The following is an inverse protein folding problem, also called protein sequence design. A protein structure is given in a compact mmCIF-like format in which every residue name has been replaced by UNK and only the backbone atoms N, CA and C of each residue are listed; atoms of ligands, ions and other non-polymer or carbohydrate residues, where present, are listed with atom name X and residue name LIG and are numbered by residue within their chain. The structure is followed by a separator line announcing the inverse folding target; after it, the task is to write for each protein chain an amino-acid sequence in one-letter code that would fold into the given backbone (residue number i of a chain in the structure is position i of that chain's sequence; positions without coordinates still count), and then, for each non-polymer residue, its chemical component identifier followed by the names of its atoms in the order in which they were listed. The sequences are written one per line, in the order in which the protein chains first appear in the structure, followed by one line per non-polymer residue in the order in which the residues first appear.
data_IF_870370264326
#
_entry.id   IF_870370264326
#
_cell.length_a   1.000
_cell.length_b   1.000
_cell.length_c   1.000
_cell.angle_alpha   90.00
_cell.angle_beta   90.00
_cell.angle_gamma   90.00
#
_symmetry.space_group_name_H-M   'P 1'
#
loop_
_entity.id
_entity.type
_entity.pdbx_description
1 polymer ?
#
# COMPACT_ATOMS: atom_id res chain seq x y z
N UNK A 1 55.65 67.38 -24.55
CA UNK A 1 55.18 65.97 -24.59
C UNK A 1 54.88 65.57 -23.62
N UNK A 2 53.68 65.03 -23.03
CA UNK A 2 53.67 64.33 -22.14
C UNK A 2 53.28 63.10 -21.68
N UNK A 3 53.32 61.78 -21.72
CA UNK A 3 52.64 60.43 -21.96
C UNK A 3 51.10 60.04 -20.84
N UNK A 4 50.34 60.32 -20.85
CA UNK A 4 49.04 59.65 -20.59
C UNK A 4 49.20 58.20 -19.77
N UNK A 5 49.44 58.18 -17.92
CA UNK A 5 48.99 56.41 -17.81
C UNK A 5 47.99 56.22 -17.23
N UNK A 6 47.40 55.09 -18.67
CA UNK A 6 46.34 54.56 -18.22
C UNK A 6 46.30 53.76 -16.69
N UNK A 7 45.39 53.85 -15.89
CA UNK A 7 45.61 53.28 -14.90
C UNK A 7 44.23 52.43 -14.84
N UNK A 8 44.76 50.81 -15.32
CA UNK A 8 43.85 49.40 -15.05
C UNK A 8 43.21 49.27 -14.11
N UNK A 9 41.79 49.70 -13.62
CA UNK A 9 41.61 48.99 -12.52
C UNK A 9 40.17 47.67 -12.46
N UNK A 10 41.20 46.59 -12.20
CA UNK A 10 40.85 45.28 -12.06
C UNK A 10 39.83 45.26 -11.05
N UNK A 11 38.57 44.89 -11.67
CA UNK A 11 37.24 44.68 -10.64
C UNK A 11 37.32 43.20 -10.05
N UNK A 12 37.66 42.76 -9.25
CA UNK A 12 38.12 41.24 -8.68
C UNK A 12 36.29 41.32 -8.48
N UNK A 13 35.70 39.93 -9.19
CA UNK A 13 34.11 39.81 -8.77
C UNK A 13 34.28 38.66 -7.93
N UNK A 14 34.04 38.83 -6.54
CA UNK A 14 33.95 37.46 -5.85
C UNK A 14 32.94 37.09 -6.31
N UNK A 15 32.40 36.02 -7.17
CA UNK A 15 31.02 34.89 -6.77
C UNK A 15 31.16 34.21 -5.91
N UNK A 16 30.60 34.28 -4.88
CA UNK A 16 30.16 33.46 -3.36
C UNK A 16 29.06 32.48 -4.17
N UNK A 17 29.67 31.62 -4.69
CA UNK A 17 28.74 30.57 -4.94
C UNK A 17 28.03 29.51 -3.61
N UNK A 18 27.19 30.44 -3.20
CA UNK A 18 26.90 29.40 -1.93
C UNK A 18 26.12 27.93 -2.71
N UNK A 19 26.91 26.96 -2.03
CA UNK A 19 26.32 25.87 -2.51
C UNK A 19 25.41 25.88 -1.10
N UNK A 20 24.05 25.51 -1.33
CA UNK A 20 22.97 25.29 -0.38
C UNK A 20 22.73 23.78 -0.90
N UNK A 21 23.58 23.26 -0.08
CA UNK A 21 23.35 21.80 0.08
C UNK A 21 21.91 21.44 0.63
N UNK A 22 20.76 21.01 -0.28
CA UNK A 22 19.92 20.66 -0.31
C UNK A 22 20.17 19.39 0.37
N UNK A 23 19.99 19.81 2.14
CA UNK A 23 19.91 18.03 2.66
C UNK A 23 18.50 17.10 1.82
N UNK A 24 19.05 16.79 1.00
CA UNK A 24 18.27 15.56 0.18
C UNK A 24 17.86 14.86 1.52
N UNK A 25 16.90 14.55 1.83
CA UNK A 25 16.55 13.04 2.63
C UNK A 25 16.83 12.08 1.58
N UNK A 26 17.74 11.12 2.09
CA UNK A 26 17.63 10.17 1.16
C UNK A 26 16.30 9.28 1.27
N UNK A 27 15.67 9.01 0.12
CA UNK A 27 14.68 8.33 0.33
C UNK A 27 14.71 7.07 -0.81
N UNK A 28 15.18 5.70 -0.22
CA UNK A 28 15.11 4.47 -0.75
C UNK A 28 14.21 4.00 -1.49
N UNK A 29 13.67 3.85 -2.81
CA UNK A 29 12.05 3.57 -3.49
C UNK A 29 12.50 2.16 -4.11
N UNK A 30 11.67 1.55 -4.04
CA UNK A 30 11.16 -0.09 -4.70
C UNK A 30 9.79 0.33 -5.67
N UNK A 31 10.73 0.37 -6.68
CA UNK A 31 9.08 0.24 -7.74
C UNK A 31 8.56 -1.08 -7.93
N UNK A 32 7.65 -1.30 -8.22
CA UNK A 32 6.82 -2.44 -8.20
C UNK A 32 5.81 -2.68 -9.59
N UNK A 33 5.50 -3.46 -10.19
CA UNK A 33 5.23 -3.88 -11.66
C UNK A 33 3.91 -3.39 -11.38
N UNK A 34 3.31 -2.65 -12.15
CA UNK A 34 1.77 -1.83 -12.36
C UNK A 34 2.13 -0.16 -11.70
N UNK A 35 3.31 -0.03 -11.20
CA UNK A 35 3.32 1.30 -11.33
C UNK A 35 3.07 1.84 -9.78
N UNK A 36 2.99 1.01 -8.83
CA UNK A 36 3.06 1.16 -7.15
C UNK A 36 4.13 1.35 -7.35
N UNK A 37 4.54 1.84 -5.34
CA UNK A 37 5.72 2.24 -5.15
C UNK A 37 6.00 2.23 -3.91
N UNK A 38 6.97 1.67 -3.23
CA UNK A 38 7.30 1.78 -1.82
C UNK A 38 8.57 2.72 -1.46
N UNK A 39 8.09 3.63 -0.67
CA UNK A 39 9.48 4.67 -0.36
C UNK A 39 9.93 4.69 1.11
N UNK A 40 11.24 4.15 1.02
CA UNK A 40 11.76 4.10 2.44
C UNK A 40 11.98 5.85 2.74
N UNK A 41 11.97 6.32 4.22
CA UNK A 41 12.37 7.81 4.64
C UNK A 41 12.89 8.24 5.53
N UNK A 42 13.36 9.02 6.62
CA UNK A 42 13.57 9.20 7.67
C UNK A 42 14.68 8.40 8.32
N UNK A 43 16.10 8.40 7.79
CA UNK A 43 16.91 7.19 8.15
C UNK A 43 17.16 7.71 10.20
N UNK A 44 17.64 6.60 10.62
CA UNK A 44 18.01 7.30 11.91
C UNK A 44 19.05 7.82 12.30
N UNK A 45 18.90 8.44 13.28
CA UNK A 45 19.82 9.43 13.83
C UNK A 45 20.64 9.06 14.21
N UNK A 46 22.13 9.41 14.52
CA UNK A 46 23.29 8.57 15.08
C UNK A 46 22.64 8.26 16.66
N UNK A 47 21.92 8.83 16.95
CA UNK A 47 21.84 8.64 18.29
C UNK A 47 20.83 6.99 18.54
N UNK A 48 19.66 6.99 17.41
CA UNK A 48 18.68 6.11 17.46
C UNK A 48 19.45 5.14 16.65
N UNK A 49 20.28 5.42 15.70
CA UNK A 49 21.28 3.92 15.37
C UNK A 49 22.05 2.93 16.41
N UNK A 50 22.66 4.14 17.46
CA UNK A 50 23.46 3.39 18.68
C UNK A 50 22.52 2.35 19.58
N UNK A 51 21.30 2.85 19.53
CA UNK A 51 20.03 2.52 20.16
C UNK A 51 19.24 1.62 19.91
N UNK A 52 19.04 1.00 18.59
CA UNK A 52 18.47 0.22 17.76
C UNK A 52 18.69 -0.49 16.69
N UNK A 53 20.15 0.27 16.36
CA UNK A 53 20.48 -0.25 14.33
C UNK A 53 20.33 0.28 13.75
N UNK A 54 20.47 0.39 12.18
CA UNK A 54 20.50 1.15 11.34
C UNK A 54 18.77 0.62 10.87
N UNK A 55 18.80 1.68 9.67
CA UNK A 55 17.01 1.37 8.84
C UNK A 55 16.02 2.98 8.87
N UNK A 56 15.19 2.61 8.66
CA UNK A 56 14.39 3.93 8.29
C UNK A 56 12.94 4.00 9.29
N UNK A 57 12.77 5.37 9.71
CA UNK A 57 11.44 5.29 10.41
C UNK A 57 10.02 5.20 9.70
N UNK A 58 9.57 5.39 8.43
CA UNK A 58 8.62 5.50 7.86
C UNK A 58 9.10 4.57 5.97
N UNK A 59 7.62 4.01 5.95
CA UNK A 59 7.41 3.51 4.92
C UNK A 59 6.58 4.10 4.38
N UNK A 60 6.32 4.38 3.15
CA UNK A 60 5.65 4.78 2.33
C UNK A 60 4.96 4.35 0.91
N UNK A 61 3.75 3.71 1.15
CA UNK A 61 2.93 2.75 0.25
C UNK A 61 2.67 4.17 -0.85
N UNK A 62 2.55 3.72 -2.44
CA UNK A 62 1.82 4.95 -3.10
C UNK A 62 1.09 3.27 -4.21
N UNK A 63 -0.15 3.50 -4.12
CA UNK A 63 -0.52 3.01 -5.32
C UNK A 63 -0.49 3.27 -6.66
N UNK A 64 -0.78 2.50 -7.27
CA UNK A 64 -0.68 2.70 -9.11
C UNK A 64 -1.47 3.91 -9.56
N UNK A 65 -2.49 4.65 -8.58
CA UNK A 65 -3.61 5.48 -8.47
C UNK A 65 -3.25 6.67 -7.95
N UNK A 66 -2.28 6.71 -7.91
CA UNK A 66 -1.02 7.87 -6.64
C UNK A 66 -1.83 7.89 -5.08
N UNK A 67 -2.34 6.84 -4.73
CA UNK A 67 -2.96 7.02 -3.70
C UNK A 67 -1.97 6.68 -2.48
N UNK A 68 -1.24 7.79 -1.17
CA UNK A 68 -0.59 7.41 -0.36
C UNK A 68 -0.61 6.98 0.83
N UNK A 69 -0.12 5.93 1.07
CA UNK A 69 -0.24 6.06 3.30
C UNK A 69 1.22 5.08 4.00
N UNK A 70 1.17 5.61 4.79
CA UNK A 70 2.50 5.06 5.66
C UNK A 70 1.75 3.78 5.84
N UNK A 71 2.68 2.32 5.72
CA UNK A 71 2.76 1.10 6.78
C UNK A 71 3.17 1.60 8.17
N UNK A 72 2.14 0.53 9.16
CA UNK A 72 2.60 0.78 10.17
C UNK A 72 2.04 2.04 11.48
N UNK A 73 1.41 3.23 10.71
CA UNK A 73 1.13 4.70 11.07
C UNK A 73 1.01 4.45 12.94
N UNK A 74 0.38 3.35 13.50
CA UNK A 74 0.50 3.12 14.78
C UNK A 74 1.39 2.79 15.58
N UNK A 75 2.65 2.36 14.92
CA UNK A 75 3.93 2.14 15.52
C UNK A 75 5.02 2.75 15.14
N UNK A 76 4.86 4.27 14.81
CA UNK A 76 6.17 5.14 14.83
C UNK A 76 6.97 4.99 15.77
N UNK A 77 8.22 5.20 15.42
CA UNK A 77 8.83 5.46 16.38
C UNK A 77 9.62 6.20 17.21
N UNK A 78 9.61 6.04 18.41
CA UNK A 78 9.71 7.00 19.86
C UNK A 78 11.12 7.21 20.36
N UNK A 79 11.60 7.75 21.40
CA UNK A 79 12.36 7.26 21.94
C UNK A 79 11.96 5.88 23.04
N UNK A 80 11.16 5.53 23.64
CA UNK A 80 10.77 4.12 23.97
C UNK A 80 10.77 2.73 23.03
N UNK A 81 10.54 3.16 21.80
CA UNK A 81 10.67 1.97 20.69
C UNK A 81 9.48 2.45 19.43
N UNK A 82 9.38 1.09 18.96
CA UNK A 82 8.45 1.66 17.90
C UNK A 82 9.28 0.38 16.57
N UNK A 83 8.57 0.48 15.36
CA UNK A 83 8.96 -0.13 14.33
C UNK A 83 10.31 0.62 13.39
N UNK A 84 11.07 0.00 13.16
CA UNK A 84 12.74 0.38 12.39
C UNK A 84 12.17 -0.56 10.83
N UNK A 85 11.66 0.28 9.67
CA UNK A 85 12.40 -0.56 8.27
C UNK A 85 13.87 -0.74 8.35
N UNK A 86 14.01 -2.18 8.08
CA UNK A 86 15.60 -2.30 7.89
C UNK A 86 15.83 -1.71 6.83
N UNK A 87 17.21 -2.00 6.43
CA UNK A 87 18.34 -1.15 5.61
C UNK A 87 18.67 -2.22 4.32
N UNK A 88 18.08 -3.33 3.93
CA UNK A 88 18.20 -4.54 3.75
C UNK A 88 17.55 -4.29 2.46
N UNK A 89 17.91 -4.00 1.54
CA UNK A 89 18.07 -3.47 -0.12
C UNK A 89 18.83 -4.43 -0.73
N UNK A 90 17.63 -4.63 -1.96
CA UNK A 90 17.10 -4.75 -2.51
C UNK A 90 15.76 -5.67 -1.45
N UNK A 91 14.72 -5.37 -1.83
CA UNK A 91 13.19 -5.90 -1.23
C UNK A 91 13.42 -7.17 -2.31
N UNK A 92 12.90 -8.52 -1.42
CA UNK A 92 12.50 -9.70 -1.02
C UNK A 92 10.96 -9.65 -2.33
N UNK A 93 11.31 -9.23 -3.68
CA UNK A 93 9.93 -9.29 -4.20
C UNK A 93 9.63 -10.43 -4.89
N UNK A 94 8.35 -11.25 -4.74
CA UNK A 94 8.08 -12.38 -5.51
C UNK A 94 8.55 -12.41 -7.10
N UNK A 95 9.11 -13.64 -7.78
CA UNK A 95 9.02 -13.78 -8.79
C UNK A 95 7.90 -13.18 -9.26
N UNK A 96 6.37 -13.25 -9.44
CA UNK A 96 5.32 -12.30 -10.64
C UNK A 96 5.43 -11.23 -10.08
N UNK A 97 5.90 -10.79 -9.01
CA UNK A 97 6.22 -9.30 -8.53
C UNK A 97 4.61 -8.99 -7.79
N UNK A 98 3.72 -10.07 -7.64
CA UNK A 98 2.74 -9.93 -6.82
C UNK A 98 3.06 -9.54 -5.24
N UNK A 99 4.03 -10.07 -4.30
CA UNK A 99 4.13 -9.92 -3.02
C UNK A 99 5.98 -9.15 -2.99
N UNK A 100 6.34 -8.54 -1.36
CA UNK A 100 7.20 -8.20 -1.24
C UNK A 100 7.26 -8.20 0.44
N UNK A 101 8.37 -8.86 0.93
CA UNK A 101 8.35 -8.96 2.58
C UNK A 101 9.32 -8.14 2.70
N UNK A 102 8.98 -7.47 3.45
CA UNK A 102 9.56 -6.24 4.21
C UNK A 102 10.18 -6.49 5.61
N UNK A 103 11.54 -6.12 5.81
CA UNK A 103 12.12 -6.25 7.29
C UNK A 103 11.80 -5.47 7.86
N UNK A 104 11.29 -5.76 9.12
CA UNK A 104 11.40 -4.66 10.06
C UNK A 104 11.36 -5.12 11.47
N UNK A 105 11.85 -4.34 12.36
CA UNK A 105 12.23 -4.39 14.07
C UNK A 105 11.53 -3.87 14.74
N UNK A 106 10.76 -4.31 15.61
CA UNK A 106 9.87 -3.98 16.62
C UNK A 106 10.83 -4.22 17.94
N UNK A 107 11.38 -2.61 18.29
CA UNK A 107 11.82 -2.22 19.24
C UNK A 107 11.22 -1.64 20.46
N UNK A 108 11.24 -1.71 21.99
CA UNK A 108 11.31 -1.08 22.93
C UNK A 108 12.48 -1.01 24.18
N UNK A 109 11.94 -0.23 24.78
CA UNK A 109 12.66 -0.18 26.16
C UNK A 109 11.91 -0.79 27.45
N UNK A 110 12.55 -1.65 27.62
CA UNK A 110 12.08 -1.93 28.94
C UNK A 110 12.76 -1.92 30.19
N UNK A 111 11.99 -1.30 31.17
CA UNK A 111 12.47 -0.46 32.63
C UNK A 111 12.02 -1.77 33.76
N UNK A 112 13.24 -2.07 33.87
CA UNK A 112 12.98 -3.52 34.83
C UNK A 112 12.34 -3.02 36.46
N UNK A 113 12.24 -1.83 37.03
CA UNK A 113 11.63 -1.08 37.94
C UNK A 113 13.23 -0.40 38.76
N UNK A 114 12.74 0.03 39.85
CA UNK A 114 13.71 0.43 40.51
C UNK A 114 15.13 0.12 40.66
N UNK A 115 15.11 -1.22 40.76
CA UNK A 115 16.60 -1.79 40.77
C UNK A 115 17.58 -2.29 39.28
N UNK A 116 16.77 -1.63 38.43
CA UNK A 116 17.72 -2.48 36.70
C UNK A 116 17.54 -1.36 36.32
N UNK A 117 18.49 -1.35 35.46
CA UNK A 117 18.98 -0.23 34.19
C UNK A 117 17.91 -0.73 32.96
N UNK A 118 17.22 0.21 32.02
CA UNK A 118 16.58 0.35 30.78
C UNK A 118 17.70 -0.18 29.90
N UNK A 119 16.37 -1.28 29.50
CA UNK A 119 17.19 -2.34 28.16
C UNK A 119 16.45 -2.54 26.91
N UNK A 120 16.67 -2.36 25.69
CA UNK A 120 16.24 -2.37 24.58
C UNK A 120 15.99 -3.71 23.88
N UNK A 121 15.06 -4.20 23.93
CA UNK A 121 14.50 -5.83 23.35
C UNK A 121 14.23 -5.43 21.80
N UNK A 122 14.29 -6.29 21.23
CA UNK A 122 13.74 -5.83 19.54
C UNK A 122 13.15 -7.50 19.29
N UNK A 123 12.43 -7.80 18.39
CA UNK A 123 12.10 -8.49 17.38
C UNK A 123 11.85 -8.27 16.42
N UNK A 124 12.46 -9.36 15.21
CA UNK A 124 12.52 -9.16 13.59
C UNK A 124 11.05 -9.51 13.20
N UNK A 125 10.44 -9.19 12.70
CA UNK A 125 9.38 -9.18 11.92
C UNK A 125 9.42 -8.90 10.26
N UNK A 126 9.00 -9.79 9.54
CA UNK A 126 8.32 -10.10 8.12
C UNK A 126 7.27 -9.93 7.45
N UNK A 127 6.48 -8.30 7.41
CA UNK A 127 5.60 -8.30 7.02
C UNK A 127 5.39 -8.18 5.67
N UNK A 128 4.52 -9.63 4.94
CA UNK A 128 4.27 -9.61 3.45
C UNK A 128 3.18 -8.23 2.81
N UNK A 129 4.07 -8.00 1.98
CA UNK A 129 3.01 -6.46 0.97
C UNK A 129 2.52 -7.19 0.04
N UNK A 130 0.97 -7.13 -0.55
CA UNK A 130 0.65 -6.92 -1.53
C UNK A 130 1.19 -5.94 -2.61
N UNK A 131 2.12 -6.11 -3.38
CA UNK A 131 2.64 -5.09 -3.91
C UNK A 131 1.96 -3.69 -4.90
N UNK A 132 0.33 -5.03 -5.47
CA UNK A 132 -0.73 -3.72 -6.30
C UNK A 132 -1.40 -3.01 -5.24
N UNK A 133 -1.69 -3.45 -4.21
CA UNK A 133 -3.14 -2.60 -2.88
C UNK A 133 -2.19 -2.09 -1.95
N UNK A 134 -0.62 -2.17 -1.49
CA UNK A 134 -0.66 -2.21 -0.48
C UNK A 134 -0.45 -2.47 0.59
N UNK A 135 -1.80 -3.97 0.75
CA UNK A 135 -2.24 -4.55 2.20
C UNK A 135 -1.02 -5.60 2.72
N UNK A 136 -0.82 -5.38 3.58
CA UNK A 136 -0.11 -6.51 4.48
C UNK A 136 -1.00 -7.85 4.80
N UNK A 137 -0.37 -8.38 4.00
CA UNK A 137 -1.36 -10.03 4.27
C UNK A 137 -0.88 -10.87 5.37
N UNK A 138 -0.10 -10.60 5.44
CA UNK A 138 0.85 -11.27 6.96
C UNK A 138 1.97 -10.60 7.92
N UNK A 139 2.08 -10.77 8.87
CA UNK A 139 3.22 -9.96 9.88
C UNK A 139 3.98 -11.32 10.60
N UNK A 140 4.67 -12.13 9.87
CA UNK A 140 5.72 -13.18 10.72
C UNK A 140 6.38 -12.82 11.31
N UNK A 141 7.18 -14.15 11.91
CA UNK A 141 8.31 -13.29 12.76
C UNK A 141 9.33 -14.54 13.08
N UNK A 142 10.54 -14.55 13.54
CA UNK A 142 11.46 -15.70 13.75
C UNK A 142 12.00 -16.46 12.50
N UNK A 143 11.91 -17.79 12.73
CA UNK A 143 12.33 -18.49 11.38
C UNK A 143 11.94 -18.47 10.32
N UNK A 144 10.72 -17.98 9.96
CA UNK A 144 9.83 -17.86 8.65
C UNK A 144 10.36 -16.56 7.72
N UNK A 145 11.01 -15.43 9.01
CA UNK A 145 12.14 -14.54 8.00
C UNK A 145 13.05 -14.29 7.18
N UNK A 146 13.62 -15.94 7.83
CA UNK A 146 14.80 -16.20 7.39
C UNK A 146 15.08 -16.89 5.67
N UNK A 147 13.32 -17.40 5.23
CA UNK A 147 13.12 -17.34 4.07
C UNK A 147 13.76 -16.80 3.03
N UNK A 148 13.50 -17.50 1.77
CA UNK A 148 13.73 -16.26 0.58
C UNK A 148 12.26 -16.84 -0.37
N UNK A 149 11.94 -16.23 -1.51
CA UNK A 149 11.28 -16.65 -2.85
C UNK A 149 11.80 -17.77 -3.68
N UNK A 150 11.28 -18.66 -3.80
CA UNK A 150 11.56 -19.67 -5.00
C UNK A 150 11.32 -18.82 -6.48
N UNK A 151 12.15 -19.92 -7.24
CA UNK A 151 12.62 -19.92 -8.35
C UNK A 151 11.13 -19.74 -9.74
N UNK A 152 10.31 -20.38 -8.78
CA UNK A 152 9.11 -20.55 -9.55
C UNK A 152 7.67 -19.90 -8.89
N UNK A 153 6.73 -19.16 -9.38
CA UNK A 153 5.95 -18.91 -8.74
C UNK A 153 6.11 -18.25 -7.17
N UNK A 154 5.22 -17.61 -6.51
CA UNK A 154 4.95 -17.20 -5.07
C UNK A 154 5.62 -18.18 -3.88
N UNK A 155 6.29 -19.85 -4.28
CA UNK A 155 6.89 -20.48 -3.25
C UNK A 155 7.97 -19.34 -2.03
N UNK A 156 7.19 -19.31 -0.94
CA UNK A 156 7.92 -19.03 0.27
C UNK A 156 8.99 -20.03 0.76
N UNK A 157 10.33 -20.18 0.93
CA UNK A 157 11.19 -20.85 1.21
C UNK A 157 11.94 -21.18 2.11
N UNK A 158 11.85 -21.76 3.20
CA UNK A 158 12.69 -21.38 4.68
C UNK A 158 13.47 -22.27 4.17
N UNK A 159 15.26 -22.29 4.60
CA UNK A 159 15.81 -23.84 5.19
C UNK A 159 15.64 -24.35 6.55
N UNK A 160 15.57 -25.55 6.27
CA UNK A 160 15.66 -26.45 7.35
C UNK A 160 13.87 -26.38 7.59
N UNK A 161 13.06 -25.65 7.15
CA UNK A 161 11.59 -26.01 7.70
C UNK A 161 10.88 -27.03 6.11
N UNK A 162 10.03 -27.27 6.94
CA UNK A 162 9.04 -28.09 5.65
C UNK A 162 8.68 -27.27 4.99
N UNK A 163 7.10 -27.64 3.75
CA UNK A 163 6.73 -26.96 2.62
C UNK A 163 5.41 -26.50 3.47
N UNK A 164 5.06 -26.83 4.72
CA UNK A 164 3.76 -26.00 5.17
C UNK A 164 4.56 -24.38 5.69
N UNK A 165 6.00 -24.05 5.70
CA UNK A 165 5.94 -22.82 6.11
C UNK A 165 5.57 -21.54 4.64
N UNK A 166 5.50 -22.01 3.42
CA UNK A 166 5.14 -21.57 2.41
C UNK A 166 3.58 -20.66 3.09
N UNK A 167 2.78 -21.57 2.89
CA UNK A 167 1.38 -21.31 3.60
C UNK A 167 1.22 -20.54 4.57
N UNK A 168 1.33 -20.67 5.52
CA UNK A 168 2.30 -19.89 7.00
C UNK A 168 2.51 -18.85 6.56
N UNK A 169 3.70 -18.39 5.29
CA UNK A 169 4.03 -16.53 5.36
C UNK A 169 3.30 -16.21 4.61
N UNK A 170 1.95 -16.66 3.41
CA UNK A 170 1.16 -16.02 2.73
C UNK A 170 -0.23 -15.94 3.33
N UNK A 171 -0.25 -16.73 4.50
CA UNK A 171 -1.55 -17.02 5.31
C UNK A 171 -2.35 -15.37 5.73
N UNK A 172 -3.32 -15.14 5.07
CA UNK A 172 -3.93 -13.90 5.58
C UNK A 172 -4.30 -14.13 7.00
N UNK A 173 -3.75 -12.81 7.49
CA UNK A 173 -3.62 -12.54 9.33
C UNK A 173 -4.87 -12.02 9.74
N UNK A 174 -5.56 -10.97 8.68
CA UNK A 174 -6.49 -9.96 9.50
C UNK A 174 -7.74 -10.01 8.73
N UNK A 175 -8.69 -9.67 9.60
CA UNK A 175 -10.21 -9.65 9.56
C UNK A 175 -10.67 -8.47 8.10
N UNK A 176 -11.25 -8.86 7.74
CA UNK A 176 -12.49 -7.92 6.40
C UNK A 176 -12.69 -7.11 7.63
N UNK A 177 -13.66 -5.62 7.06
CA UNK A 177 -13.95 -5.17 7.84
C UNK A 177 -15.36 -5.30 8.81
N UNK A 178 -16.11 -6.61 8.17
CA UNK A 178 -17.28 -6.74 8.35
C UNK A 178 -16.81 -7.40 9.38
N UNK A 179 -16.37 -8.63 9.38
CA UNK A 179 -15.74 -9.54 10.33
C UNK A 179 -15.08 -8.61 11.32
N UNK A 180 -14.38 -7.82 11.54
CA UNK A 180 -14.02 -6.82 12.25
C UNK A 180 -14.92 -6.13 13.72
N UNK A 181 -15.78 -5.46 12.36
CA UNK A 181 -16.99 -4.60 13.01
C UNK A 181 -18.01 -5.28 14.19
N UNK A 182 -18.74 -6.80 13.06
CA UNK A 182 -18.92 -8.28 13.94
C UNK A 182 -18.40 -8.52 15.27
N UNK A 183 -17.47 -8.53 15.32
CA UNK A 183 -16.46 -9.00 16.47
C UNK A 183 -16.71 -7.80 17.08
N UNK A 184 -16.35 -6.20 17.21
CA UNK A 184 -16.18 -5.63 17.93
C UNK A 184 -17.49 -5.81 18.63
N UNK A 185 -18.91 -5.33 18.11
CA UNK A 185 -20.08 -5.31 18.62
C UNK A 185 -20.57 -6.28 19.47
N UNK A 186 -20.33 -7.63 18.68
CA UNK A 186 -20.22 -8.62 19.85
C UNK A 186 -19.53 -8.72 21.22
N UNK A 187 -18.26 -7.62 21.33
CA UNK A 187 -17.44 -8.34 22.62
C UNK A 187 -18.26 -6.97 23.55
N UNK A 188 -18.91 -6.49 23.06
CA UNK A 188 -19.48 -5.47 23.93
C UNK A 188 -20.10 -5.72 25.33
N UNK A 189 -20.04 -5.16 26.24
CA UNK A 189 -20.80 -5.79 27.50
C UNK A 189 -19.71 -6.66 28.40
N UNK A 190 -18.76 -7.26 27.39
CA UNK A 190 -17.86 -8.54 27.46
C UNK A 190 -16.65 -8.11 28.92
N UNK A 191 -16.65 -8.38 29.68
CA UNK A 191 -15.16 -8.11 30.25
C UNK A 191 -13.79 -7.67 29.50
N UNK A 192 -13.82 -8.40 28.36
CA UNK A 192 -12.16 -8.22 27.59
C UNK A 192 -12.93 -7.21 26.13
N UNK A 193 -13.89 -6.37 26.63
CA UNK A 193 -14.17 -5.53 25.09
C UNK A 193 -12.80 -4.90 24.93
N UNK A 194 -13.10 -4.96 23.76
CA UNK A 194 -11.52 -4.02 23.08
C UNK A 194 -12.29 -2.72 22.59
N UNK A 195 -11.69 -1.74 22.81
CA UNK A 195 -12.54 -0.26 22.13
C UNK A 195 -12.09 -0.84 20.37
N UNK A 196 -12.81 0.64 19.73
CA UNK A 196 -12.18 0.42 18.23
C UNK A 196 -10.60 0.22 17.76
N UNK A 197 -10.46 1.53 18.13
CA UNK A 197 -8.99 1.63 18.09
C UNK A 197 -8.19 -0.09 18.45
N UNK A 198 -8.40 -0.41 19.63
CA UNK A 198 -7.44 -1.78 19.35
C UNK A 198 -8.08 -2.62 18.22
N UNK A 199 -8.80 -3.04 18.53
CA UNK A 199 -9.84 -3.66 16.73
C UNK A 199 -9.33 -3.32 15.76
N UNK A 200 -8.52 -2.07 15.13
CA UNK A 200 -8.35 -1.46 14.30
C UNK A 200 -6.77 -1.88 14.52
N UNK A 201 -6.33 -1.64 15.47
CA UNK A 201 -4.66 -2.00 15.61
C UNK A 201 -4.34 -3.21 15.46
N UNK A 202 -5.59 -4.55 15.73
CA UNK A 202 -4.96 -5.34 15.30
C UNK A 202 -4.81 -5.97 14.04
N UNK A 203 -5.72 -5.36 12.54
CA UNK A 203 -5.11 -5.36 12.11
C UNK A 203 -4.22 -4.31 11.39
N UNK A 204 -2.92 -3.94 11.94
CA UNK A 204 -2.03 -2.70 11.69
C UNK A 204 -2.74 -1.50 11.33
N UNK A 205 -3.22 -1.32 11.49
CA UNK A 205 -4.44 0.19 11.35
C UNK A 205 -5.18 0.29 10.15
N UNK A 206 -6.10 1.75 10.47
CA UNK A 206 -6.94 1.78 9.10
C UNK A 206 -6.88 1.46 8.04
N UNK A 207 -5.29 2.03 7.85
CA UNK A 207 -5.09 2.18 6.51
C UNK A 207 -4.51 0.80 6.00
N UNK A 208 -4.26 -0.47 6.52
CA UNK A 208 -4.03 -1.46 6.05
C UNK A 208 -5.09 -2.60 6.01
N UNK A 209 -6.54 -2.44 7.00
CA UNK A 209 -7.69 -2.42 6.66
C UNK A 209 -8.30 -2.26 5.41
N UNK A 210 -8.04 -1.12 4.79
CA UNK A 210 -8.81 -0.26 4.11
C UNK A 210 -8.22 -1.00 2.63
N UNK A 211 -6.49 -1.12 2.80
CA UNK A 211 -5.87 -2.09 1.04
C UNK A 211 -6.07 -3.30 1.00
N UNK A 212 -6.65 -4.07 2.35
CA UNK A 212 -6.69 -5.42 2.43
C UNK A 212 -8.29 -6.03 2.05
N UNK A 213 -9.16 -4.71 2.64
CA UNK A 213 -10.74 -5.28 2.04
C UNK A 213 -10.60 -3.96 1.66
N UNK A 214 -11.00 -3.59 -0.01
CA UNK A 214 -11.39 -2.36 -0.21
C UNK A 214 -13.02 -2.14 0.12
N UNK A 215 -13.34 -1.02 0.34
CA UNK A 215 -14.76 -0.40 0.17
C UNK A 215 -15.52 -1.01 -0.96
N UNK A 216 -16.38 -1.40 -1.00
CA UNK A 216 -17.30 -2.35 -1.60
C UNK A 216 -18.93 -2.34 -1.51
N UNK A 217 -20.17 -2.47 -2.58
CA UNK A 217 -21.55 -2.52 -1.62
C UNK A 217 -21.21 -3.44 -0.90
N UNK A 218 -20.62 -4.33 -0.87
CA UNK A 218 -20.79 -5.83 0.93
C UNK A 218 -20.21 -5.64 2.32
N UNK A 219 -19.20 -4.20 2.04
CA UNK A 219 -18.72 -3.96 3.48
C UNK A 219 -18.92 -2.92 3.51
N UNK A 220 -19.50 -1.36 2.78
CA UNK A 220 -19.69 0.17 2.77
C UNK A 220 -20.11 0.59 4.32
N UNK A 221 -21.75 -0.48 4.67
CA UNK A 221 -21.91 -0.15 5.93
C UNK A 221 -21.13 -0.54 6.79
N UNK A 222 -20.13 -1.59 7.00
CA UNK A 222 -19.31 -1.85 8.23
C UNK A 222 -18.36 -0.71 8.21
N UNK A 223 -17.69 -0.38 7.24
CA UNK A 223 -16.96 1.05 7.35
C UNK A 223 -17.74 2.44 7.66
N UNK A 224 -18.83 2.51 7.24
CA UNK A 224 -19.52 3.92 7.85
C UNK A 224 -19.84 3.65 9.51
N UNK A 225 -19.87 2.51 10.07
CA UNK A 225 -19.86 2.00 11.23
C UNK A 225 -18.46 2.51 11.88
N UNK A 226 -17.34 1.85 11.50
CA UNK A 226 -16.17 2.02 12.24
C UNK A 226 -15.82 3.28 12.02
N UNK A 227 -16.24 3.76 10.84
CA UNK A 227 -16.09 5.52 10.84
C UNK A 227 -16.87 6.38 12.18
N UNK A 228 -17.77 5.69 12.12
CA UNK A 228 -18.76 6.70 13.32
C UNK A 228 -18.00 6.33 14.38
N UNK A 229 -18.06 5.20 14.99
CA UNK A 229 -17.46 4.79 16.22
C UNK A 229 -15.59 5.36 16.27
N UNK A 230 -14.78 5.67 15.42
CA UNK A 230 -13.57 5.97 15.57
C UNK A 230 -13.86 7.68 15.79
N UNK A 231 -14.95 7.97 14.86
CA UNK A 231 -15.47 9.70 15.02
C UNK A 231 -15.33 10.17 17.22
N UNK A 232 -16.27 9.00 17.38
CA UNK A 232 -17.25 9.15 18.84
C UNK A 232 -16.02 8.75 19.79
N UNK A 233 -14.39 8.07 19.52
CA UNK A 233 -13.36 7.37 20.05
C UNK A 233 -12.86 8.85 19.89
N UNK A 234 -12.71 9.96 19.27
CA UNK A 234 -12.20 10.80 19.16
C UNK A 234 -11.17 11.10 18.02
N UNK A 235 -10.87 9.64 17.22
CA UNK A 235 -10.28 9.06 15.93
C UNK A 235 -10.79 10.01 14.92
N UNK A 236 -10.67 11.07 14.83
CA UNK A 236 -10.94 12.21 13.74
C UNK A 236 -10.36 11.85 12.48
N UNK A 237 -8.84 11.17 12.32
CA UNK A 237 -8.02 11.28 10.92
C UNK A 237 -8.51 10.39 10.43
N UNK A 238 -8.72 8.55 11.16
CA UNK A 238 -9.47 7.41 10.28
C UNK A 238 -10.81 7.46 10.24
N UNK A 239 -11.25 8.47 11.37
CA UNK A 239 -12.41 8.62 10.52
C UNK A 239 -13.09 9.21 9.32
N UNK A 240 -12.05 10.40 9.09
CA UNK A 240 -11.85 11.44 7.99
C UNK A 240 -11.41 10.64 6.95
N UNK A 241 -10.14 9.73 6.76
CA UNK A 241 -9.81 8.56 5.34
C UNK A 241 -10.46 7.63 5.03
N UNK A 242 -11.65 7.41 6.07
CA UNK A 242 -12.27 6.17 5.78
C UNK A 242 -13.36 7.07 4.43
N UNK A 243 -14.60 8.07 5.36
CA UNK A 243 -15.20 8.60 4.65
C UNK A 243 -14.56 9.23 3.20
N UNK A 244 -13.46 9.78 3.21
CA UNK A 244 -12.99 10.29 1.92
C UNK A 244 -13.31 9.06 0.89
N UNK A 245 -12.33 7.81 1.43
CA UNK A 245 -12.45 6.67 0.22
C UNK A 245 -13.57 6.18 0.23
N UNK A 246 -15.29 6.14 0.96
CA UNK A 246 -16.53 6.20 0.54
C UNK A 246 -16.68 6.74 -0.12
N UNK A 247 -16.45 8.18 -0.22
CA UNK A 247 -16.91 9.70 -0.98
C UNK A 247 -16.47 8.93 -2.59
N UNK A 248 -15.18 8.49 -2.75
CA UNK A 248 -14.88 8.28 -3.88
C UNK A 248 -14.99 7.24 -4.68
N UNK A 249 -15.42 6.17 -4.02
CA UNK A 249 -16.50 5.21 -4.44
C UNK A 249 -17.55 5.57 -5.35
N UNK A 250 -18.42 6.34 -4.29
CA UNK A 250 -19.32 6.90 -5.29
C UNK A 250 -19.69 8.26 -6.30
N UNK A 251 -18.77 8.78 -5.71
CA UNK A 251 -18.00 9.16 -7.66
C UNK A 251 -17.67 8.09 -8.38
N UNK A 252 -17.00 7.16 -8.07
CA UNK A 252 -16.35 6.41 -9.26
C UNK A 252 -17.82 5.47 -9.94
N UNK A 253 -18.37 4.77 -9.18
CA UNK A 253 -20.38 4.40 -8.98
C UNK A 253 -21.04 5.57 -10.12
N UNK A 254 -20.92 6.80 -9.45
CA UNK A 254 -21.45 7.54 -10.25
C UNK A 254 -21.23 8.32 -11.82
N UNK A 255 -19.85 8.01 -11.78
CA UNK A 255 -19.28 8.29 -13.30
C UNK A 255 -19.00 6.75 -13.81
N UNK A 256 -20.56 5.93 -13.91
CA UNK A 256 -21.05 4.98 -14.79
C UNK A 256 -20.04 5.93 -16.24
N UNK A 257 -18.86 5.18 -16.87
CA UNK A 257 -18.31 5.80 -18.01
C UNK A 257 -19.15 5.08 -19.06
N UNK A 258 -20.39 5.30 -19.22
CA UNK A 258 -21.30 4.78 -20.61
C UNK A 258 -20.44 5.49 -21.97
N UNK A 259 -19.82 4.68 -22.39
CA UNK A 259 -19.76 4.94 -23.68
C UNK A 259 -20.43 3.97 -24.77
N UNK A 260 -20.21 4.54 -26.37
CA UNK A 260 -21.08 3.81 -27.10
C UNK A 260 -19.99 2.79 -28.25
N UNK A 261 -20.45 1.87 -28.71
CA UNK A 261 -19.97 0.66 -29.21
C UNK A 261 -19.30 2.06 -30.89
N UNK A 262 -18.62 2.57 -31.63
CA UNK A 262 -18.03 2.97 -32.63
C UNK A 262 -18.13 1.92 -33.89
N UNK A 263 -17.58 0.97 -33.89
CA UNK A 263 -17.03 -0.14 -34.69
C UNK A 263 -18.84 -0.44 -35.07
N UNK A 264 -18.82 -0.98 -36.39
CA UNK A 264 -20.22 -1.48 -37.16
C UNK A 264 -20.41 -3.18 -36.36
N UNK A 265 -19.77 -3.72 -35.62
CA UNK A 265 -19.40 -4.98 -34.68
C UNK A 265 -18.41 -5.02 -33.57
N UNK A 266 -18.40 -4.93 -32.48
CA UNK A 266 -17.05 -5.11 -31.51
C UNK A 266 -17.39 -6.46 -31.22
N UNK A 267 -16.18 -7.58 -31.58
CA UNK A 267 -16.38 -8.36 -30.79
C UNK A 267 -15.97 -8.44 -29.14
N UNK A 268 -16.16 -9.40 -28.73
CA UNK A 268 -16.18 -9.15 -27.30
C UNK A 268 -14.59 -11.03 -27.43
N UNK A 269 -14.00 -10.51 -25.96
CA UNK A 269 -13.34 -11.41 -25.80
C UNK A 269 -13.56 -11.94 -24.25
N UNK A 270 -12.38 -13.50 -24.20
CA UNK A 270 -12.79 -13.70 -22.72
C UNK A 270 -11.69 -13.30 -21.91
N UNK A 271 -10.09 -12.93 -22.59
CA UNK A 271 -9.32 -11.69 -22.08
C UNK A 271 -8.67 -11.03 -23.04
N UNK A 272 -7.70 -10.11 -22.36
CA UNK A 272 -7.43 -8.77 -23.52
C UNK A 272 -6.42 -9.47 -24.68
N UNK A 273 -7.16 -10.13 -25.74
CA UNK A 273 -6.13 -11.04 -26.20
C UNK A 273 -6.60 -11.12 -27.82
N UNK A 274 -6.26 -11.03 -28.63
CA UNK A 274 -6.76 -11.64 -29.84
C UNK A 274 -7.52 -13.10 -29.64
N UNK A 275 -6.49 -14.18 -29.47
CA UNK A 275 -6.86 -15.75 -29.18
C UNK A 275 -7.75 -15.60 -28.75
N UNK A 276 -8.31 -14.96 -27.61
CA UNK A 276 -9.60 -15.01 -26.48
C UNK A 276 -10.75 -14.30 -27.14
N UNK A 277 -10.82 -14.56 -28.80
CA UNK A 277 -12.23 -14.41 -29.41
C UNK A 277 -13.60 -15.01 -29.10
N UNK A 278 -14.66 -14.72 -28.86
CA UNK A 278 -15.71 -14.94 -28.74
C UNK A 278 -16.63 -15.00 -30.05
N UNK A 279 -17.65 -15.71 -30.19
CA UNK A 279 -19.01 -15.41 -31.16
C UNK A 279 -19.64 -14.47 -31.03
N UNK A 280 -19.36 -13.43 -30.32
CA UNK A 280 -20.04 -12.49 -29.39
C UNK A 280 -19.80 -11.24 -29.78
N UNK A 281 -20.38 -10.46 -30.16
CA UNK A 281 -20.06 -8.53 -30.72
C UNK A 281 -21.29 -8.12 -30.54
N UNK A 282 -20.79 -7.03 -30.37
CA UNK A 282 -21.84 -5.42 -29.94
C UNK A 282 -21.93 -4.86 -31.14
N UNK A 283 -22.98 -4.07 -31.82
CA UNK A 283 -23.37 -3.48 -32.85
C UNK A 283 -22.90 -2.24 -32.61
N UNK A 284 -22.79 -1.04 -33.42
CA UNK A 284 -22.59 0.44 -33.30
C UNK A 284 -24.00 1.04 -32.68
N UNK A 285 -23.59 1.95 -31.84
CA UNK A 285 -24.03 2.71 -31.00
C UNK A 285 -24.75 1.61 -29.32
N UNK A 286 -24.27 0.69 -29.34
CA UNK A 286 -24.68 -0.10 -28.30
C UNK A 286 -23.48 0.73 -26.85
N UNK A 287 -24.46 0.76 -25.62
CA UNK A 287 -24.09 1.36 -24.55
C UNK A 287 -23.13 0.75 -23.49
N UNK A 288 -22.40 0.29 -23.64
CA UNK A 288 -21.49 -0.24 -22.52
C UNK A 288 -20.84 0.91 -21.65
N UNK A 289 -20.88 0.09 -20.31
CA UNK A 289 -19.84 0.16 -18.86
C UNK A 289 -18.85 0.06 -19.27
N UNK A 290 -17.91 1.19 -19.01
CA UNK A 290 -16.18 0.78 -18.53
C UNK A 290 -15.72 0.61 -17.63
N UNK A 291 -15.58 -0.46 -17.35
CA UNK A 291 -14.91 -1.52 -15.73
C UNK A 291 -13.72 -1.32 -15.71
N UNK A 292 -12.49 -1.50 -16.80
CA UNK A 292 -11.35 -1.41 -16.66
C UNK A 292 -10.54 -1.25 -18.28
N UNK A 293 -9.16 0.24 -18.28
CA UNK A 293 -8.77 -0.10 -19.30
C UNK A 293 -7.44 -1.02 -19.24
N UNK A 294 -6.60 -1.72 -20.30
CA UNK A 294 -5.26 -2.02 -20.39
C UNK A 294 -5.23 -2.67 -21.32
N UNK A 295 -3.87 -2.06 -21.96
CA UNK A 295 -2.50 -2.09 -22.84
C UNK A 295 -3.54 -2.00 -24.36
N UNK A 296 -4.28 -1.05 -24.36
CA UNK A 296 -5.31 -1.53 -25.93
C UNK A 296 -6.47 -1.78 -25.95
N UNK A 297 -6.98 -2.74 -24.51
CA UNK A 297 -8.19 -3.26 -24.45
C UNK A 297 -9.05 -2.73 -23.79
N UNK A 298 -10.39 -3.05 -23.48
CA UNK A 298 -11.10 -2.36 -22.48
C UNK A 298 -12.07 -3.44 -21.74
N UNK A 299 -12.35 -3.50 -20.91
CA UNK A 299 -13.01 -4.44 -19.64
C UNK A 299 -14.21 -3.44 -20.19
N UNK A 300 -15.77 -4.46 -20.58
CA UNK A 300 -16.75 -3.48 -20.32
C UNK A 300 -17.46 -4.69 -19.73
N UNK A 301 -18.79 -3.73 -19.56
CA UNK A 301 -20.37 -4.29 -19.02
C UNK A 301 -21.25 -4.21 -19.58
N UNK A 302 -21.90 -4.95 -20.34
CA UNK A 302 -23.40 -4.53 -21.29
C UNK A 302 -24.01 -5.27 -20.65
N UNK A 303 -25.16 -4.50 -20.53
CA UNK A 303 -26.96 -4.82 -19.94
C UNK A 303 -27.76 -6.09 -21.14
N UNK A 304 -27.61 -6.82 -21.09
CA UNK A 304 -29.00 -7.66 -22.52
C UNK A 304 -30.43 -7.09 -22.28
N UNK A 305 -31.18 -7.07 -23.54
CA UNK A 305 -32.59 -6.58 -22.83
C UNK A 305 -33.38 -6.86 -21.80
N UNK A 306 -33.05 -8.91 -21.55
CA UNK A 306 -33.43 -9.63 -20.70
C UNK A 306 -32.90 -9.10 -19.62
N UNK A 307 -32.17 -8.21 -18.80
CA UNK A 307 -31.42 -7.89 -17.94
C UNK A 307 -30.12 -8.24 -17.41
N UNK A 308 -29.88 -9.70 -17.91
CA UNK A 308 -28.73 -10.31 -17.90
C UNK A 308 -26.93 -9.56 -18.23
N UNK A 309 -26.06 -8.85 -17.47
CA UNK A 309 -24.94 -8.73 -17.40
C UNK A 309 -24.10 -9.13 -17.85
N UNK A 310 -23.01 -9.01 -19.08
CA UNK A 310 -21.96 -9.32 -19.50
C UNK A 310 -20.43 -8.78 -19.05
N UNK A 311 -20.01 -9.45 -18.77
CA UNK A 311 -18.55 -8.85 -18.86
C UNK A 311 -17.34 -9.47 -19.97
N UNK A 312 -17.02 -8.85 -20.07
CA UNK A 312 -16.44 -8.99 -21.67
C UNK A 312 -15.11 -8.00 -21.56
N UNK A 313 -13.72 -8.47 -22.47
CA UNK A 313 -13.13 -7.41 -23.02
C UNK A 313 -13.37 -7.27 -24.42
N UNK A 314 -13.16 -5.83 -24.72
CA UNK A 314 -13.24 -5.57 -26.34
C UNK A 314 -12.08 -4.75 -26.68
N UNK A 315 -11.63 -4.10 -28.29
CA UNK A 315 -10.77 -3.25 -28.21
C UNK A 315 -10.91 -2.11 -27.60
N UNK A 316 -10.03 -1.48 -27.47
CA UNK A 316 -10.32 0.26 -27.20
C UNK A 316 -10.57 1.37 -27.81
N UNK A 317 -10.08 0.65 -29.49
CA UNK A 317 -10.40 1.60 -30.37
C UNK A 317 -11.79 1.47 -31.10
N UNK A 318 -12.89 0.63 -30.60
CA UNK A 318 -14.17 -0.22 -30.97
C UNK A 318 -15.10 0.76 -29.81
N UNK A 319 -14.78 1.87 -29.18
CA UNK A 319 -15.34 2.85 -28.78
C UNK A 319 -14.94 4.07 -28.71
N UNK A 320 -16.48 5.14 -27.87
CA UNK A 320 -16.18 6.28 -28.27
C UNK A 320 -15.05 6.39 -26.41
#
# INVERSE_FOLDING_TARGET
MNPIRFILVQCLSVAMVMNSQICRASADRTPFLGGAMLAFSAQLAPKEKKTFGSGWKTATYTSPEGDKFNLFPLEVLTPAGGVIFGDSLPLRVSPTGKYAVIDILRAGILDPGPSGKPEVQSRQYCPVLETKTGCIVSNQSGALCGGQWGKQGDLWVVPGLTDDANGEMLKHQFNDAKTLWNEYISSAGKPFHLSIREAISSNLGIYNLMACDRPSANNVESYKNIAAELKRAGDVMSSEYIAKRLQSMTTQEGQIELRKILAQRAFLFDRPSAEFQTKMYLIKEDDVRILVGMGGWVKIEYLERNGRSIQKWIRADSIN
#
